data_IF_808844521057
#
_entry.id   IF_808844521057
#
_cell.length_a   1.000
_cell.length_b   1.000
_cell.length_c   1.000
_cell.angle_alpha   90.00
_cell.angle_beta   90.00
_cell.angle_gamma   90.00
#
_symmetry.space_group_name_H-M   'P 1'
#
loop_
_entity.id
_entity.type
_entity.pdbx_description
1 polymer ?
#
# COMPACT_ATOMS: atom_id res chain seq x y z
N UNK A 1 2.28 -51.24 -5.18
CA UNK A 1 1.47 -50.81 -4.09
C UNK A 1 1.62 -49.22 -3.99
N UNK A 2 0.61 -49.04 -4.77
CA UNK A 2 -0.24 -47.47 -5.36
C UNK A 2 -0.36 -46.82 -3.75
N UNK A 3 0.24 -46.19 -2.83
CA UNK A 3 0.33 -45.30 -1.54
C UNK A 3 -0.87 -44.50 -2.46
N UNK A 4 -2.37 -44.92 -2.00
CA UNK A 4 -3.18 -43.49 -1.95
C UNK A 4 -3.23 -42.59 -1.12
N UNK A 5 -2.64 -41.55 -1.63
CA UNK A 5 -3.24 -40.01 -0.31
C UNK A 5 -4.12 -40.23 -0.01
N UNK A 6 -4.57 -40.48 1.18
CA UNK A 6 -5.91 -40.30 1.82
C UNK A 6 -6.34 -38.60 1.61
N UNK A 7 -6.52 -37.93 0.92
CA UNK A 7 -6.64 -36.83 0.95
C UNK A 7 -7.96 -36.71 1.79
N UNK A 8 -7.83 -36.16 3.12
CA UNK A 8 -8.61 -36.08 4.18
C UNK A 8 -9.56 -34.77 4.05
N UNK A 9 -10.41 -34.67 3.33
CA UNK A 9 -11.39 -33.61 3.07
C UNK A 9 -10.91 -32.52 4.09
N UNK A 10 -9.94 -31.49 3.17
CA UNK A 10 -9.92 -30.09 3.81
C UNK A 10 -10.92 -29.53 4.10
N UNK A 11 -11.33 -29.22 5.19
CA UNK A 11 -12.37 -28.65 6.14
C UNK A 11 -12.98 -27.25 5.04
N UNK A 12 -13.54 -27.30 4.27
CA UNK A 12 -13.71 -26.28 3.49
C UNK A 12 -13.67 -24.49 4.00
N UNK A 13 -12.66 -23.87 4.03
CA UNK A 13 -12.04 -22.92 4.82
C UNK A 13 -13.53 -22.13 4.59
N UNK A 14 -14.14 -21.90 5.94
CA UNK A 14 -15.11 -20.52 6.24
C UNK A 14 -13.81 -19.53 5.66
N UNK A 15 -14.43 -18.37 5.32
CA UNK A 15 -13.63 -17.37 4.86
C UNK A 15 -13.73 -16.42 6.30
N UNK A 16 -14.92 -16.52 7.30
CA UNK A 16 -15.54 -16.00 7.69
C UNK A 16 -15.02 -16.45 9.17
N UNK A 17 -14.94 -17.55 9.59
CA UNK A 17 -14.35 -18.62 10.36
C UNK A 17 -12.95 -18.07 11.10
N UNK A 18 -12.08 -17.95 9.67
CA UNK A 18 -10.55 -17.67 10.00
C UNK A 18 -10.79 -16.42 9.79
N UNK A 19 -11.46 -15.13 9.41
CA UNK A 19 -11.59 -13.67 9.72
C UNK A 19 -11.88 -13.56 11.05
N UNK A 20 -12.61 -14.19 11.88
CA UNK A 20 -12.88 -14.05 13.28
C UNK A 20 -11.82 -14.73 14.22
N UNK A 21 -11.59 -15.87 13.28
CA UNK A 21 -10.46 -16.49 14.43
C UNK A 21 -8.96 -15.53 14.59
N UNK A 22 -8.59 -14.79 13.28
CA UNK A 22 -8.13 -13.62 13.07
C UNK A 22 -7.55 -12.49 13.91
N UNK A 23 -9.07 -11.92 14.12
CA UNK A 23 -9.63 -10.68 14.92
C UNK A 23 -9.57 -11.07 16.28
N UNK A 24 -10.16 -12.17 17.03
CA UNK A 24 -9.61 -13.00 18.43
C UNK A 24 -8.45 -12.49 18.92
N UNK A 25 -7.58 -13.33 17.94
CA UNK A 25 -6.24 -13.65 18.52
C UNK A 25 -5.65 -12.67 18.15
N UNK A 26 -5.95 -10.97 17.13
CA UNK A 26 -5.18 -9.95 17.66
C UNK A 26 -5.87 -9.56 18.73
N UNK A 27 -7.14 -9.53 19.21
CA UNK A 27 -7.60 -8.98 20.71
C UNK A 27 -6.62 -9.77 21.58
N UNK A 28 -5.93 -10.85 21.84
CA UNK A 28 -6.15 -12.31 22.62
C UNK A 28 -4.53 -11.76 22.58
N UNK A 29 -3.70 -10.84 21.67
CA UNK A 29 -1.94 -10.47 21.27
C UNK A 29 -2.68 -9.41 22.44
N UNK A 30 -3.19 -8.45 21.78
CA UNK A 30 -2.91 -7.24 22.56
C UNK A 30 -3.38 -6.98 24.25
N UNK A 31 -4.40 -8.03 24.08
CA UNK A 31 -4.56 -8.28 25.91
C UNK A 31 -3.87 -8.80 26.56
N UNK A 32 -3.04 -9.70 25.93
CA UNK A 32 -1.58 -10.45 27.22
C UNK A 32 -0.31 -9.51 26.65
N UNK A 33 -0.38 -8.70 26.07
CA UNK A 33 0.71 -7.44 25.99
C UNK A 33 0.45 -6.15 26.93
N UNK A 34 -0.33 -6.12 27.09
CA UNK A 34 -1.19 -5.31 27.84
C UNK A 34 -0.68 -5.78 29.48
N UNK A 35 -1.15 -6.76 30.08
CA UNK A 35 -1.02 -7.84 30.90
C UNK A 35 -0.05 -7.33 31.07
N UNK A 36 1.52 -7.93 30.51
CA UNK A 36 2.71 -8.23 30.50
C UNK A 36 3.68 -6.60 30.33
N UNK A 37 3.19 -6.09 29.66
CA UNK A 37 3.68 -4.99 29.89
C UNK A 37 3.61 -3.90 30.95
N UNK A 38 2.54 -4.29 31.65
CA UNK A 38 2.59 -3.82 33.09
C UNK A 38 3.67 -3.91 34.44
N UNK A 39 4.30 -5.35 34.36
CA UNK A 39 4.77 -5.96 35.01
C UNK A 39 6.11 -5.99 34.25
N UNK A 40 6.76 -5.45 33.73
CA UNK A 40 7.99 -5.29 32.69
C UNK A 40 7.48 -4.85 31.05
N UNK A 41 7.74 -3.89 30.36
CA UNK A 41 8.33 -3.19 29.72
C UNK A 41 8.57 -3.79 28.41
N UNK A 42 9.77 -4.45 28.96
CA UNK A 42 11.02 -4.76 27.82
C UNK A 42 10.24 -6.23 27.31
N UNK A 43 9.91 -7.10 28.86
CA UNK A 43 9.59 -8.61 28.89
C UNK A 43 8.32 -8.46 28.18
N UNK A 44 7.07 -7.48 27.85
CA UNK A 44 6.16 -7.71 27.17
C UNK A 44 6.22 -7.07 25.51
N UNK A 45 7.35 -6.48 25.21
CA UNK A 45 7.92 -6.18 24.10
C UNK A 45 8.03 -7.88 23.57
N UNK A 46 9.20 -8.35 24.43
CA UNK A 46 9.20 -9.55 23.97
C UNK A 46 8.29 -10.40 23.61
N UNK A 47 7.52 -10.83 24.78
CA UNK A 47 6.33 -11.56 24.90
C UNK A 47 5.65 -11.47 23.56
N UNK A 48 5.24 -9.90 22.97
CA UNK A 48 4.73 -10.03 22.07
C UNK A 48 5.10 -10.08 20.94
N UNK A 49 6.09 -9.98 20.56
CA UNK A 49 7.23 -10.45 19.21
C UNK A 49 6.84 -12.00 19.35
N UNK A 50 7.23 -13.05 20.39
CA UNK A 50 7.08 -14.41 20.63
C UNK A 50 5.73 -15.01 19.88
N UNK A 51 4.47 -13.92 20.57
CA UNK A 51 3.00 -14.10 20.09
C UNK A 51 2.78 -13.74 18.95
N UNK A 52 3.69 -12.81 18.04
CA UNK A 52 3.44 -12.56 16.64
C UNK A 52 3.44 -13.73 15.79
N UNK A 53 4.33 -14.73 16.17
CA UNK A 53 4.63 -15.95 15.38
C UNK A 53 3.28 -16.35 15.02
N UNK A 54 2.67 -17.20 15.86
CA UNK A 54 1.22 -17.38 15.85
C UNK A 54 0.07 -16.78 14.98
N UNK A 55 -0.10 -16.17 15.16
CA UNK A 55 -0.84 -14.90 14.30
C UNK A 55 -0.24 -14.86 12.68
N UNK A 56 0.78 -14.90 12.63
CA UNK A 56 1.62 -14.64 11.30
C UNK A 56 1.81 -16.38 10.43
N UNK A 57 1.37 -17.38 11.09
CA UNK A 57 0.95 -18.74 10.64
C UNK A 57 -0.56 -18.52 10.40
N UNK A 58 -1.28 -18.39 11.86
CA UNK A 58 -2.80 -17.76 11.13
C UNK A 58 -3.60 -17.41 9.73
N UNK A 59 -2.44 -16.07 8.86
CA UNK A 59 -2.74 -15.73 8.09
C UNK A 59 -2.22 -16.17 6.41
N UNK A 60 -2.43 -17.88 6.93
CA UNK A 60 -2.41 -18.87 6.06
C UNK A 60 -1.59 -18.40 5.00
N UNK A 61 -0.45 -18.98 4.31
CA UNK A 61 0.36 -18.77 3.47
C UNK A 61 0.58 -19.79 2.76
N UNK A 62 -0.09 -19.65 1.14
CA UNK A 62 -0.45 -21.16 0.79
C UNK A 62 0.86 -21.80 0.15
N UNK A 63 2.03 -21.20 -0.28
CA UNK A 63 3.32 -21.55 -1.01
C UNK A 63 4.43 -21.93 -0.59
N UNK A 64 4.73 -21.28 0.91
CA UNK A 64 6.06 -21.65 1.66
C UNK A 64 6.70 -20.88 2.85
N UNK A 65 5.77 -22.16 3.69
CA UNK A 65 6.16 -22.46 4.73
C UNK A 65 7.15 -21.53 5.98
N UNK A 66 8.37 -22.66 5.22
CA UNK A 66 9.88 -22.85 5.84
C UNK A 66 10.74 -21.00 5.31
N UNK A 67 10.40 -20.28 3.86
CA UNK A 67 10.79 -18.95 3.56
C UNK A 67 10.55 -18.36 4.48
N UNK A 68 9.22 -18.14 4.97
CA UNK A 68 7.93 -17.42 5.82
C UNK A 68 8.71 -17.41 7.07
N UNK A 69 9.48 -18.32 7.60
CA UNK A 69 9.47 -18.14 9.09
C UNK A 69 11.01 -17.73 9.17
N UNK A 70 12.19 -17.59 7.62
CA UNK A 70 13.34 -17.47 7.90
C UNK A 70 12.77 -16.10 7.52
N UNK A 71 11.91 -15.09 6.84
CA UNK A 71 11.64 -14.30 6.95
C UNK A 71 11.20 -13.74 8.15
N UNK A 72 10.41 -14.05 8.36
CA UNK A 72 9.64 -13.60 10.06
C UNK A 72 11.33 -13.50 11.35
N UNK A 73 11.78 -14.74 11.42
CA UNK A 73 13.11 -14.63 12.26
C UNK A 73 13.85 -13.47 12.34
N UNK A 74 14.04 -13.38 10.49
CA UNK A 74 15.20 -11.93 10.41
C UNK A 74 14.48 -10.54 10.95
N UNK A 75 13.30 -10.68 10.62
CA UNK A 75 12.09 -9.78 10.68
C UNK A 75 12.74 -9.14 12.27
N UNK A 76 12.52 -10.16 13.04
CA UNK A 76 12.08 -10.53 14.97
C UNK A 76 13.40 -9.69 15.19
N UNK A 77 14.64 -10.33 14.82
CA UNK A 77 15.46 -10.39 14.89
C UNK A 77 16.58 -8.57 14.89
N UNK A 78 16.13 -8.16 13.46
CA UNK A 78 16.35 -6.85 13.37
C UNK A 78 15.34 -6.24 13.80
N UNK A 79 14.00 -6.22 14.59
CA UNK A 79 13.47 -5.41 15.07
C UNK A 79 14.34 -5.90 16.28
N UNK A 80 14.31 -6.32 17.57
CA UNK A 80 15.26 -6.25 18.79
C UNK A 80 16.28 -5.84 18.80
N UNK A 81 17.24 -5.89 17.27
CA UNK A 81 18.12 -4.40 17.36
C UNK A 81 17.68 -3.29 17.32
N UNK A 82 16.94 -2.42 16.59
CA UNK A 82 16.06 -1.49 16.43
C UNK A 82 15.60 -1.22 17.48
N UNK A 83 14.82 -1.55 18.06
CA UNK A 83 14.29 -1.75 19.27
C UNK A 83 15.57 -1.29 20.60
N UNK A 84 16.83 -2.22 20.64
CA UNK A 84 17.78 -1.20 21.30
C UNK A 84 18.81 -0.38 20.99
N UNK A 85 19.21 -0.29 19.91
CA UNK A 85 19.83 1.02 19.08
C UNK A 85 19.23 2.01 19.02
N UNK A 86 18.05 1.71 18.72
CA UNK A 86 17.58 3.40 17.59
C UNK A 86 16.56 3.84 18.42
N UNK A 87 16.57 5.66 18.66
CA UNK A 87 15.47 6.09 19.66
C UNK A 87 14.17 6.03 19.03
N UNK A 88 13.39 5.42 19.07
CA UNK A 88 11.68 5.47 18.63
C UNK A 88 11.29 6.77 18.48
N UNK A 89 11.97 8.37 19.54
CA UNK A 89 11.72 9.19 19.04
C UNK A 89 12.52 10.43 18.17
N UNK A 90 13.08 9.71 17.08
CA UNK A 90 14.39 9.97 16.20
C UNK A 90 12.94 11.39 15.44
N UNK A 91 13.90 12.77 15.09
CA UNK A 91 13.32 13.82 15.02
C UNK A 91 12.22 14.99 15.47
N UNK A 92 11.89 15.85 14.58
CA UNK A 92 10.82 16.62 15.14
C UNK A 92 9.24 15.76 15.28
N UNK A 93 9.14 15.39 13.94
CA UNK A 93 7.95 14.64 13.83
C UNK A 93 7.57 13.38 14.77
N UNK A 94 8.48 12.42 15.32
CA UNK A 94 8.09 11.87 16.07
C UNK A 94 7.83 11.94 17.44
N UNK A 95 8.72 13.18 17.85
CA UNK A 95 8.33 13.54 18.91
C UNK A 95 7.01 14.39 18.51
N UNK A 96 6.43 14.97 17.74
CA UNK A 96 5.41 15.72 17.98
C UNK A 96 4.44 14.58 17.84
N UNK A 97 4.53 13.50 17.16
CA UNK A 97 3.50 12.16 17.52
C UNK A 97 2.94 11.86 18.45
N UNK A 98 4.36 11.74 19.50
CA UNK A 98 4.43 11.53 20.83
C UNK A 98 3.56 12.15 21.58
N UNK A 99 3.88 13.30 21.66
CA UNK A 99 3.41 14.37 22.46
C UNK A 99 2.15 14.26 23.00
N UNK A 100 1.40 14.33 21.66
CA UNK A 100 -0.17 14.09 21.99
C UNK A 100 -0.60 12.48 22.56
N UNK A 101 0.08 11.56 22.49
CA UNK A 101 -0.21 10.88 23.82
C UNK A 101 0.11 11.53 25.12
N UNK A 102 0.95 11.99 25.48
CA UNK A 102 1.12 12.40 26.48
C UNK A 102 0.36 14.01 27.22
N UNK A 103 0.30 14.49 26.03
CA UNK A 103 -0.35 15.67 26.02
C UNK A 103 -1.97 15.92 26.61
N UNK A 104 -2.20 14.86 25.90
CA UNK A 104 -4.06 14.46 26.39
C UNK A 104 -4.15 13.20 26.98
N UNK A 105 -4.95 12.95 27.88
CA UNK A 105 -4.83 12.25 29.24
C UNK A 105 -6.24 11.41 28.54
N UNK A 106 -7.39 11.80 28.23
CA UNK A 106 -8.17 11.11 27.63
C UNK A 106 -8.40 11.11 26.29
N UNK A 107 -9.04 9.70 25.25
CA UNK A 107 -9.44 9.92 24.05
C UNK A 107 -10.44 10.71 23.52
N UNK A 108 -11.04 11.25 24.37
CA UNK A 108 -12.60 11.94 24.46
C UNK A 108 -11.48 13.76 23.47
N UNK A 109 -10.64 14.13 24.93
CA UNK A 109 -10.40 15.07 24.65
C UNK A 109 -9.28 15.75 23.52
N UNK A 110 -8.65 14.46 22.87
CA UNK A 110 -7.95 14.09 21.28
C UNK A 110 -8.79 13.92 20.37
N UNK A 111 -9.83 13.33 20.54
CA UNK A 111 -10.92 13.48 19.18
C UNK A 111 -11.76 14.36 19.08
N UNK A 112 -11.80 15.33 20.21
CA UNK A 112 -12.56 16.83 20.19
C UNK A 112 -11.46 17.51 19.27
N UNK A 113 -10.37 17.58 20.11
CA UNK A 113 -9.21 18.61 18.91
C UNK A 113 -9.25 18.31 17.71
N UNK A 114 -9.09 16.73 17.45
CA UNK A 114 -8.83 16.13 15.81
C UNK A 114 -9.59 17.27 15.06
N UNK A 115 -11.24 16.17 15.73
CA UNK A 115 -11.97 17.31 15.09
C UNK A 115 -12.45 18.52 14.40
N UNK A 116 -11.67 19.66 15.68
CA UNK A 116 -11.97 20.88 15.64
C UNK A 116 -10.79 21.07 14.56
N UNK A 117 -9.59 20.51 14.95
CA UNK A 117 -8.49 20.80 14.19
C UNK A 117 -9.03 20.49 12.25
N UNK A 118 -9.14 19.14 11.86
CA UNK A 118 -9.71 18.52 11.10
C UNK A 118 -11.01 19.63 9.67
N UNK A 119 -11.45 19.96 11.20
CA UNK A 119 -12.82 21.01 10.49
C UNK A 119 -12.44 22.77 10.01
N UNK A 120 -11.08 23.27 10.87
CA UNK A 120 -11.37 24.37 10.79
C UNK A 120 -10.04 24.65 10.04
N UNK A 121 -8.75 23.53 9.89
CA UNK A 121 -8.28 23.53 9.00
C UNK A 121 -7.44 22.39 8.14
N UNK A 122 -8.67 22.17 7.44
CA UNK A 122 -8.99 21.24 6.50
C UNK A 122 -8.22 21.32 5.25
N UNK A 123 -7.51 22.52 4.67
CA UNK A 123 -6.57 22.22 3.13
C UNK A 123 -5.53 22.35 3.72
N UNK A 124 -5.03 22.60 5.58
CA UNK A 124 -4.13 22.63 5.83
C UNK A 124 -3.39 22.04 7.32
N UNK A 125 -4.59 20.70 7.26
CA UNK A 125 -4.76 19.81 8.38
C UNK A 125 -3.37 18.92 8.38
N UNK A 126 -2.69 19.38 9.61
CA UNK A 126 -1.44 18.87 9.95
C UNK A 126 -1.79 17.16 10.66
N UNK A 127 -0.56 16.40 9.86
CA UNK A 127 -0.67 14.93 9.47
C UNK A 127 -0.26 14.63 11.06
N UNK A 128 -0.67 15.01 12.19
CA UNK A 128 -0.74 15.13 13.61
C UNK A 128 -1.90 14.28 14.24
N UNK A 129 -2.80 15.41 14.09
CA UNK A 129 -4.22 14.52 14.75
C UNK A 129 -4.55 13.53 13.77
N UNK A 130 -4.25 13.64 12.77
CA UNK A 130 -4.71 12.50 11.46
C UNK A 130 -4.33 11.36 12.07
N UNK A 131 -3.33 11.15 12.02
CA UNK A 131 -2.23 9.61 12.43
C UNK A 131 -2.73 9.52 13.52
N UNK A 132 -2.52 10.26 15.27
CA UNK A 132 -3.37 9.70 16.06
C UNK A 132 -4.74 9.38 15.68
N UNK A 133 -5.43 9.80 15.34
CA UNK A 133 -7.08 8.86 15.26
C UNK A 133 -6.36 7.51 14.84
N UNK A 134 -5.29 6.81 14.95
CA UNK A 134 -4.99 5.16 14.69
C UNK A 134 -4.10 4.77 15.78
N UNK A 135 -3.18 5.87 16.23
CA UNK A 135 -2.25 5.48 17.66
C UNK A 135 -2.85 5.27 18.72
N UNK A 136 -3.76 6.42 19.21
CA UNK A 136 -3.91 7.28 20.18
C UNK A 136 -5.00 6.62 20.86
N UNK A 137 -5.86 5.53 20.37
CA UNK A 137 -6.60 4.15 20.93
C UNK A 137 -6.03 3.15 21.11
N UNK A 138 -5.27 3.14 20.49
CA UNK A 138 -3.92 1.44 21.14
C UNK A 138 -3.27 2.13 22.23
N UNK A 139 -2.73 3.30 22.21
CA UNK A 139 -1.91 3.71 23.62
C UNK A 139 -2.76 3.55 24.85
N UNK A 140 -4.26 4.20 24.46
CA UNK A 140 -4.90 4.67 25.65
C UNK A 140 -5.24 3.37 26.13
N UNK A 141 -5.84 2.41 25.16
CA UNK A 141 -6.23 1.14 25.54
C UNK A 141 -5.45 -0.04 26.01
N UNK A 142 -3.38 0.58 25.84
CA UNK A 142 -2.37 0.13 27.06
C UNK A 142 -2.54 0.39 28.06
N UNK A 143 -2.52 1.68 28.25
CA UNK A 143 -2.48 2.61 29.90
C UNK A 143 -0.98 2.35 29.60
N UNK A 144 -0.05 3.22 28.47
CA UNK A 144 1.55 3.03 28.53
C UNK A 144 1.83 4.19 27.90
N UNK A 145 2.53 5.25 28.67
CA UNK A 145 3.24 6.34 28.21
C UNK A 145 4.27 5.96 27.80
N UNK A 146 5.38 4.78 27.44
CA UNK A 146 5.96 4.65 26.61
C UNK A 146 6.67 5.01 25.26
N UNK A 147 7.21 5.46 24.25
CA UNK A 147 7.22 5.37 23.26
C UNK A 147 7.81 4.40 22.59
N UNK A 148 8.43 3.10 23.02
CA UNK A 148 8.76 1.77 22.71
C UNK A 148 7.74 1.25 22.02
N UNK A 149 6.34 1.66 23.08
CA UNK A 149 5.13 0.50 22.41
C UNK A 149 4.92 0.49 20.98
N UNK A 150 5.14 1.83 20.48
CA UNK A 150 4.51 2.02 18.63
C UNK A 150 5.22 0.97 18.44
N UNK A 151 6.55 0.33 18.38
CA UNK A 151 7.02 -0.75 17.90
C UNK A 151 6.06 -2.05 17.61
N UNK A 152 5.31 -2.17 18.48
CA UNK A 152 4.42 -3.43 18.39
C UNK A 152 3.31 -3.01 17.32
N UNK A 153 2.53 -2.24 17.63
CA UNK A 153 1.73 -1.86 16.17
C UNK A 153 2.40 -1.87 15.41
N UNK A 154 3.15 -1.23 14.67
CA UNK A 154 3.80 -0.43 13.69
C UNK A 154 4.42 -2.00 13.02
N UNK A 155 5.04 -2.60 14.30
CA UNK A 155 5.41 -4.40 13.82
C UNK A 155 4.15 -5.29 12.95
N UNK A 156 2.75 -5.28 13.63
CA UNK A 156 2.05 -5.70 13.15
C UNK A 156 1.36 -4.94 12.17
N UNK A 157 1.34 -3.97 11.79
CA UNK A 157 1.01 -3.63 10.25
C UNK A 157 2.10 -3.61 9.23
N UNK A 158 3.38 -3.71 9.64
CA UNK A 158 4.87 -4.32 8.75
C UNK A 158 3.96 -5.62 8.16
N UNK A 159 3.51 -6.85 8.99
CA UNK A 159 3.04 -8.23 8.38
C UNK A 159 1.60 -8.25 7.56
N UNK A 160 1.24 -7.13 8.06
CA UNK A 160 0.11 -7.18 7.38
C UNK A 160 0.66 -6.24 5.86
N UNK A 161 1.42 -5.14 5.82
CA UNK A 161 1.59 -5.09 4.51
C UNK A 161 2.60 -5.94 3.64
N UNK A 162 3.39 -7.00 4.35
CA UNK A 162 3.48 -8.00 3.30
C UNK A 162 2.57 -8.94 2.94
N UNK A 163 1.57 -9.18 3.96
CA UNK A 163 0.43 -10.31 3.70
C UNK A 163 -0.45 -9.89 2.71
N UNK A 164 -0.33 -8.49 2.36
CA UNK A 164 -1.68 -7.41 1.60
C UNK A 164 -0.67 -7.68 0.04
N UNK A 165 0.53 -7.43 0.54
CA UNK A 165 1.62 -7.44 -1.11
C UNK A 165 1.43 -8.78 -1.64
N UNK A 166 1.49 -10.11 -0.64
CA UNK A 166 1.65 -11.17 -1.22
C UNK A 166 0.07 -11.27 -2.06
N UNK A 167 -1.04 -11.54 -1.25
CA UNK A 167 -1.80 -11.29 -1.69
C UNK A 167 -2.66 -10.73 -3.31
N UNK A 168 -1.99 -9.54 -2.84
CA UNK A 168 -2.30 -8.85 -4.27
C UNK A 168 -1.63 -9.18 -5.35
N UNK A 169 -0.60 -9.62 -4.97
CA UNK A 169 0.51 -10.54 -6.44
C UNK A 169 -0.35 -11.95 -6.21
N UNK A 170 -0.60 -12.63 -5.85
CA UNK A 170 -1.23 -13.72 -5.87
C UNK A 170 -2.16 -13.69 -6.65
N UNK A 171 -3.17 -12.70 -6.64
CA UNK A 171 -4.51 -12.69 -7.18
C UNK A 171 -4.74 -11.71 -8.56
N UNK A 172 -3.81 -10.53 -8.38
CA UNK A 172 -3.71 -9.80 -9.69
C UNK A 172 -2.61 -9.86 -10.25
N UNK A 173 -1.26 -10.46 -9.19
CA UNK A 173 -0.02 -9.90 -10.61
C UNK A 173 -0.14 -10.88 -11.76
N UNK A 174 -0.19 -10.50 -13.10
CA UNK A 174 -0.55 -11.14 -14.44
C UNK A 174 0.57 -11.40 -15.14
N UNK A 175 1.70 -10.53 -15.22
CA UNK A 175 2.94 -10.92 -16.11
C UNK A 175 3.57 -12.52 -15.82
N UNK A 176 4.32 -12.38 -17.32
CA UNK A 176 4.71 -13.84 -17.04
C UNK A 176 5.77 -14.49 -16.63
N UNK A 177 5.60 -15.38 -15.91
CA UNK A 177 6.43 -16.52 -14.65
C UNK A 177 6.07 -18.19 -14.86
N UNK A 178 7.46 -18.68 -15.22
CA UNK A 178 7.49 -20.34 -15.02
C UNK A 178 6.69 -20.47 -13.48
N UNK A 179 6.21 -21.35 -13.73
CA UNK A 179 5.29 -22.15 -12.18
C UNK A 179 6.65 -22.14 -11.44
N UNK A 180 8.22 -21.97 -11.86
CA UNK A 180 9.43 -22.38 -10.75
C UNK A 180 9.47 -21.24 -10.19
N UNK A 181 9.96 -20.15 -11.17
CA UNK A 181 9.43 -18.61 -10.87
C UNK A 181 8.62 -18.12 -10.59
N UNK A 182 7.50 -18.60 -10.08
CA UNK A 182 6.52 -17.94 -9.25
C UNK A 182 6.87 -18.03 -8.06
N UNK A 183 7.25 -19.28 -7.59
CA UNK A 183 7.55 -19.76 -6.66
C UNK A 183 8.80 -19.12 -6.03
N UNK A 184 9.88 -18.55 -6.99
CA UNK A 184 11.38 -18.46 -6.41
C UNK A 184 10.84 -16.61 -6.42
N UNK A 185 9.63 -15.78 -7.35
CA UNK A 185 9.51 -14.60 -7.29
C UNK A 185 8.47 -14.17 -5.92
N UNK A 186 7.87 -15.56 -5.22
CA UNK A 186 6.85 -15.18 -4.05
C UNK A 186 8.22 -15.69 -2.56
N UNK A 187 8.71 -16.30 -3.19
CA UNK A 187 9.46 -16.15 -1.91
C UNK A 187 10.49 -14.86 -1.57
N UNK A 188 11.29 -14.57 -2.77
CA UNK A 188 12.36 -13.22 -2.61
C UNK A 188 11.17 -12.23 -2.44
N UNK A 189 10.04 -12.14 -2.83
CA UNK A 189 9.27 -10.97 -2.35
C UNK A 189 9.24 -10.56 -0.68
N UNK A 190 8.64 -12.01 -0.18
CA UNK A 190 8.11 -12.18 1.16
C UNK A 190 9.51 -12.04 2.09
N UNK A 191 10.76 -12.77 1.24
CA UNK A 191 11.85 -12.48 2.28
C UNK A 191 12.35 -10.80 2.74
N UNK A 192 12.31 -10.57 1.16
CA UNK A 192 12.72 -9.08 0.64
C UNK A 192 11.72 -8.08 1.46
N UNK A 193 11.08 -7.89 1.88
CA UNK A 193 9.59 -7.17 2.68
C UNK A 193 9.64 -7.59 4.17
N UNK A 194 9.91 -8.52 4.60
CA UNK A 194 10.11 -9.10 5.97
C UNK A 194 11.43 -8.19 6.57
N UNK A 195 12.51 -8.93 5.88
CA UNK A 195 14.08 -8.50 5.77
C UNK A 195 14.52 -7.36 5.80
N UNK A 196 13.72 -6.39 4.65
CA UNK A 196 13.82 -5.38 4.45
C UNK A 196 14.24 -4.08 5.60
N UNK A 197 15.91 -3.70 5.86
CA UNK A 197 16.33 -2.95 6.88
C UNK A 197 15.25 -1.45 7.02
N UNK A 198 15.16 -0.78 5.68
CA UNK A 198 14.77 0.46 5.56
C UNK A 198 12.90 0.37 6.08
N UNK A 199 12.10 -1.08 5.95
CA UNK A 199 10.96 -1.13 6.51
C UNK A 199 11.36 -1.78 7.78
N UNK A 200 12.03 -2.59 8.62
CA UNK A 200 12.31 -2.38 9.90
C UNK A 200 12.21 -1.33 10.98
N UNK A 201 13.42 -0.41 10.18
CA UNK A 201 13.99 0.39 10.53
C UNK A 201 12.55 1.59 11.03
N UNK A 202 11.63 2.16 9.72
CA UNK A 202 10.81 2.81 9.54
C UNK A 202 9.56 2.80 10.08
N UNK A 203 9.55 1.00 10.26
CA UNK A 203 8.65 0.68 11.74
C UNK A 203 8.78 0.61 13.14
N UNK A 204 10.25 0.94 12.92
CA UNK A 204 10.84 1.01 15.08
C UNK A 204 10.84 2.45 15.58
N UNK A 205 10.36 3.83 14.72
CA UNK A 205 10.42 4.73 15.00
C UNK A 205 8.28 4.93 14.80
N UNK A 206 8.62 6.15 15.47
CA UNK A 206 7.24 7.24 15.93
C UNK A 206 6.56 7.57 15.07
N UNK A 207 6.27 6.87 13.42
CA UNK A 207 6.06 7.03 12.35
C UNK A 207 5.04 7.02 11.43
N UNK A 208 4.20 8.54 10.92
CA UNK A 208 3.10 7.30 10.19
C UNK A 208 3.77 6.76 8.70
N UNK A 209 4.46 6.52 8.22
CA UNK A 209 5.28 5.85 7.13
C UNK A 209 4.80 4.63 6.66
N UNK A 210 4.77 3.45 7.80
CA UNK A 210 3.97 1.82 7.91
C UNK A 210 3.19 2.20 7.66
N UNK A 211 2.24 2.71 8.51
CA UNK A 211 0.59 3.19 8.25
C UNK A 211 0.24 3.96 6.87
N UNK A 212 0.96 4.75 5.73
CA UNK A 212 0.61 5.49 4.63
C UNK A 212 1.11 3.96 3.63
N UNK A 213 1.87 3.44 3.78
CA UNK A 213 1.95 1.86 2.90
C UNK A 213 0.68 0.81 2.98
N UNK A 214 0.82 0.66 4.63
CA UNK A 214 -0.47 -0.39 4.61
C UNK A 214 -1.71 0.34 3.88
N UNK A 215 -1.97 1.96 4.27
CA UNK A 215 -3.42 1.68 3.48
C UNK A 215 -3.30 2.33 2.04
N UNK A 216 -2.05 2.49 1.87
CA UNK A 216 -2.00 2.78 0.17
C UNK A 216 -2.50 1.44 -0.29
N UNK A 217 -1.79 -0.06 0.29
CA UNK A 217 -2.02 -1.65 -0.20
C UNK A 217 -3.87 -1.38 0.20
N UNK A 218 -4.10 -1.15 1.20
CA UNK A 218 -5.73 -1.61 1.59
C UNK A 218 -6.51 -0.29 0.55
N UNK A 219 -6.53 0.43 0.01
CA UNK A 219 -6.86 1.29 -0.86
C UNK A 219 -6.66 0.59 -2.55
N UNK A 220 -5.65 0.20 -2.59
CA UNK A 220 -5.18 -0.36 -4.09
C UNK A 220 -6.00 -1.52 -3.91
N UNK A 221 -6.27 -2.81 -3.22
CA UNK A 221 -7.14 -3.79 -2.67
C UNK A 221 -8.47 -3.57 -2.92
N UNK A 222 -9.03 -2.89 -2.16
CA UNK A 222 -10.97 -2.25 -2.21
C UNK A 222 -10.76 -1.95 -3.64
N UNK A 223 -10.15 -1.10 -4.01
CA UNK A 223 -10.29 -0.37 -5.45
C UNK A 223 -10.17 -1.57 -6.47
N UNK A 224 -9.28 -2.55 -6.82
CA UNK A 224 -9.34 -3.50 -7.09
C UNK A 224 -11.02 -4.67 -7.33
N UNK A 225 -11.36 -5.10 -5.94
CA UNK A 225 -12.34 -5.47 -5.87
C UNK A 225 -13.56 -4.93 -5.41
N UNK A 226 -13.64 -3.63 -6.06
CA UNK A 226 -15.14 -2.85 -6.71
C UNK A 226 -15.65 -2.36 -5.26
N UNK A 227 -14.90 -2.22 -4.26
CA UNK A 227 -15.74 -2.01 -2.87
C UNK A 227 -15.44 -0.45 -2.75
N UNK A 228 -15.76 0.18 -3.50
CA UNK A 228 -15.85 1.80 -3.66
C UNK A 228 -16.14 2.67 -2.22
N UNK A 229 -17.15 2.53 -1.69
CA UNK A 229 -17.87 3.25 -0.68
C UNK A 229 -16.57 3.37 0.31
N UNK A 230 -16.29 1.69 0.85
CA UNK A 230 -15.40 1.68 1.69
C UNK A 230 -13.24 2.23 1.42
N UNK A 231 -13.60 2.11 -0.11
CA UNK A 231 -12.26 2.84 -1.07
C UNK A 231 -12.27 4.57 -0.60
N UNK A 232 -12.67 4.89 -0.89
CA UNK A 232 -13.05 6.44 -0.94
C UNK A 232 -13.10 6.89 0.87
N UNK A 233 -13.98 5.89 1.63
CA UNK A 233 -13.26 6.32 3.51
C UNK A 233 -11.57 6.50 3.44
N UNK A 234 -11.37 4.95 3.26
CA UNK A 234 -10.22 4.86 3.35
C UNK A 234 -8.83 5.69 2.31
N UNK A 235 -9.00 5.98 1.27
CA UNK A 235 -8.49 7.28 0.53
C UNK A 235 -8.47 8.43 0.85
N UNK A 236 -9.69 8.90 1.47
CA UNK A 236 -9.71 10.13 1.86
C UNK A 236 -9.11 10.35 3.69
N UNK A 237 -9.04 9.37 4.42
CA UNK A 237 -7.97 9.53 5.30
C UNK A 237 -6.58 9.65 4.94
N UNK A 238 -6.39 8.11 4.40
CA UNK A 238 -4.71 8.15 3.89
C UNK A 238 -4.49 9.20 2.56
N UNK A 239 -5.02 9.92 2.29
CA UNK A 239 -4.71 11.61 1.74
C UNK A 239 -4.66 12.73 2.96
N UNK A 240 -5.48 12.70 3.60
CA UNK A 240 -4.77 13.97 4.98
C UNK A 240 -3.70 12.88 5.67
N UNK A 241 -3.57 12.07 5.61
CA UNK A 241 -1.90 11.76 6.51
C UNK A 241 -0.74 11.83 5.57
N UNK A 242 -0.99 12.10 4.10
CA UNK A 242 0.30 12.23 3.21
C UNK A 242 -0.58 12.57 1.67
N UNK A 243 -0.39 14.33 1.42
CA UNK A 243 -1.18 14.61 0.56
C UNK A 243 -0.98 13.83 -0.91
N UNK A 244 0.39 12.84 -1.15
CA UNK A 244 0.61 12.52 -2.22
C UNK A 244 -0.31 11.07 -2.29
N UNK A 245 -0.63 10.78 -1.90
CA UNK A 245 -0.89 9.06 -1.18
C UNK A 245 -1.65 8.66 -2.55
N UNK A 246 -2.17 9.50 -2.95
CA UNK A 246 -3.53 9.53 -4.20
C UNK A 246 -2.46 8.82 -5.41
N UNK A 247 -0.88 9.32 -5.79
CA UNK A 247 -0.47 9.06 -6.86
C UNK A 247 0.56 7.40 -6.30
N UNK A 248 0.81 6.93 -5.42
CA UNK A 248 1.30 5.81 -4.91
C UNK A 248 0.02 4.74 -4.73
N UNK A 249 -0.97 4.97 -4.73
CA UNK A 249 -2.29 3.97 -4.68
C UNK A 249 -2.76 4.03 -5.88
N UNK A 250 -2.99 5.17 -7.19
CA UNK A 250 -2.75 4.84 -8.18
C UNK A 250 -1.54 4.01 -9.49
N UNK A 251 -0.28 4.29 -8.66
CA UNK A 251 0.11 3.02 -9.17
C UNK A 251 0.74 2.16 -9.05
N UNK A 252 -0.10 1.81 -7.83
CA UNK A 252 0.07 0.23 -7.72
C UNK A 252 -1.11 -0.50 -8.47
N UNK A 253 -2.20 0.40 -8.50
CA UNK A 253 -4.18 0.17 -9.45
C UNK A 253 -3.34 -0.18 -10.32
N UNK A 254 -2.81 0.54 -10.90
CA UNK A 254 -2.37 0.83 -12.67
C UNK A 254 -1.37 -0.58 -12.74
N UNK A 255 -0.44 -0.61 -12.57
CA UNK A 255 0.18 -1.60 -12.19
C UNK A 255 -0.37 -2.92 -12.37
N UNK A 256 -1.46 -3.62 -11.44
CA UNK A 256 -2.27 -4.82 -11.23
C UNK A 256 -3.05 -4.75 -12.59
N UNK A 257 -3.88 -3.37 -12.98
CA UNK A 257 -4.51 -3.68 -14.05
C UNK A 257 -3.62 -3.70 -15.33
N UNK A 258 -2.51 -3.53 -15.86
CA UNK A 258 -1.89 -3.54 -16.84
C UNK A 258 -1.83 -2.64 -17.98
N UNK A 259 -2.61 -1.34 -17.34
CA UNK A 259 -3.05 -0.20 -18.17
C UNK A 259 -1.71 1.07 -18.69
N UNK A 260 -1.19 0.20 -19.25
CA UNK A 260 0.12 0.82 -19.74
C UNK A 260 0.08 2.60 -20.32
N UNK A 261 -1.34 2.35 -21.09
CA UNK A 261 -1.99 4.13 -21.91
C UNK A 261 -2.29 4.92 -20.54
N UNK A 262 -2.85 4.73 -19.88
CA UNK A 262 -3.53 5.68 -18.65
C UNK A 262 -2.07 5.88 -17.54
N UNK A 263 -1.05 5.09 -17.47
CA UNK A 263 -0.13 5.14 -16.64
C UNK A 263 0.88 6.62 -17.84
N UNK A 264 1.14 6.17 -18.48
CA UNK A 264 2.12 6.65 -19.56
C UNK A 264 1.20 8.41 -19.41
N UNK A 265 -0.27 8.46 -19.76
CA UNK A 265 -1.04 9.80 -19.61
C UNK A 265 -0.51 10.61 -18.62
N UNK A 266 -0.39 9.70 -17.00
CA UNK A 266 -0.39 10.02 -16.02
C UNK A 266 0.78 10.53 -15.63
N UNK A 267 1.94 9.73 -15.89
CA UNK A 267 3.54 10.60 -16.48
C UNK A 267 3.36 11.66 -16.82
N UNK A 268 3.23 11.66 -18.50
CA UNK A 268 3.35 12.79 -19.20
C UNK A 268 2.44 14.04 -18.63
N UNK A 269 1.20 13.96 -17.47
CA UNK A 269 0.69 15.19 -16.89
C UNK A 269 1.09 15.38 -15.82
N UNK A 270 2.07 14.40 -14.96
CA UNK A 270 3.19 14.81 -13.91
C UNK A 270 4.33 15.64 -14.32
N UNK A 271 4.92 15.10 -15.53
CA UNK A 271 6.00 16.05 -16.45
C UNK A 271 5.51 16.84 -16.58
N UNK A 272 3.97 16.98 -17.08
CA UNK A 272 3.91 18.74 -17.54
C UNK A 272 3.87 19.46 -16.34
N UNK A 273 3.31 19.09 -15.17
CA UNK A 273 3.42 19.87 -13.84
C UNK A 273 4.63 20.39 -13.30
N UNK A 274 5.41 19.18 -13.55
CA UNK A 274 6.82 19.93 -13.03
C UNK A 274 7.81 20.74 -13.78
N UNK A 275 7.31 20.26 -14.81
CA UNK A 275 7.83 21.41 -16.12
C UNK A 275 7.13 22.90 -15.93
N UNK A 276 6.22 23.16 -15.42
CA UNK A 276 5.40 23.96 -15.57
C UNK A 276 5.45 24.91 -14.20
N UNK A 277 5.65 24.16 -13.00
CA UNK A 277 6.03 24.79 -11.55
C UNK A 277 7.49 24.95 -11.40
N UNK A 278 8.46 24.08 -11.76
CA UNK A 278 9.61 23.76 -11.62
C UNK A 278 10.81 24.55 -12.36
N UNK A 279 10.40 23.71 -13.62
CA UNK A 279 11.14 23.84 -14.40
C UNK A 279 11.97 22.87 -15.15
N UNK A 280 12.78 23.46 -15.82
CA UNK A 280 13.64 22.05 -16.67
C UNK A 280 14.69 21.36 -15.61
N UNK A 281 14.97 22.20 -14.21
CA UNK A 281 15.70 21.28 -12.87
C UNK A 281 14.60 20.20 -12.44
N UNK A 282 13.64 21.14 -11.91
CA UNK A 282 12.56 20.11 -11.32
C UNK A 282 12.37 18.69 -12.83
N UNK A 283 12.32 18.69 -13.82
CA UNK A 283 12.75 17.36 -14.67
C UNK A 283 13.73 16.21 -14.56
N UNK A 284 15.07 17.17 -14.36
CA UNK A 284 15.84 16.47 -14.08
C UNK A 284 16.16 15.56 -12.53
N UNK A 285 15.78 16.64 -11.81
CA UNK A 285 15.47 15.94 -10.20
C UNK A 285 14.53 15.15 -10.60
N UNK A 286 13.51 14.80 -10.74
CA UNK A 286 12.74 13.52 -11.15
C UNK A 286 12.77 12.60 -11.38
N UNK A 287 14.20 12.66 -12.75
CA UNK A 287 14.79 11.29 -12.98
C UNK A 287 15.59 10.83 -12.03
N UNK A 288 16.81 11.68 -11.58
CA UNK A 288 17.69 11.40 -10.81
C UNK A 288 17.06 10.69 -9.44
N UNK A 289 16.00 11.56 -9.13
CA UNK A 289 14.84 10.51 -7.91
C UNK A 289 14.89 9.80 -8.04
N UNK A 290 13.92 9.22 -8.95
CA UNK A 290 13.99 7.87 -9.44
C UNK A 290 14.93 6.58 -9.06
N UNK A 291 16.12 7.13 -9.27
CA UNK A 291 17.02 6.15 -9.31
C UNK A 291 17.23 6.50 -8.24
N UNK A 292 17.35 7.43 -7.29
CA UNK A 292 17.36 7.37 -5.77
C UNK A 292 16.52 6.56 -4.73
N UNK A 293 15.69 6.11 -5.34
CA UNK A 293 14.54 4.94 -4.53
C UNK A 293 15.45 4.32 -4.42
N UNK A 294 16.06 3.23 -5.45
CA UNK A 294 16.95 2.36 -5.25
C UNK A 294 18.51 2.44 -4.44
N UNK A 295 18.96 3.39 -5.01
CA UNK A 295 20.03 3.58 -3.90
C UNK A 295 20.27 4.54 -2.88
N UNK A 296 18.93 5.11 -2.20
CA UNK A 296 18.74 5.71 -0.89
C UNK A 296 18.85 4.64 0.48
N UNK A 297 19.41 5.17 1.42
CA UNK A 297 20.60 5.74 1.61
C UNK A 297 21.73 5.93 0.65
N UNK A 298 22.42 6.80 0.10
CA UNK A 298 23.81 6.74 -1.01
C UNK A 298 25.16 5.91 -0.41
N UNK A 299 25.18 4.96 -0.82
CA UNK A 299 26.22 3.81 -0.50
C UNK A 299 27.42 4.81 -1.11
N UNK A 300 27.77 5.46 -1.24
CA UNK A 300 28.95 6.40 -1.92
C UNK A 300 29.32 6.97 -0.85
N UNK A 301 28.40 7.72 0.09
CA UNK A 301 29.13 8.66 1.23
C UNK A 301 29.51 7.87 2.81
N UNK A 302 30.60 7.94 2.81
CA UNK A 302 31.04 6.80 4.01
C UNK A 302 30.47 6.60 5.17
N UNK A 303 29.55 8.28 5.68
CA UNK A 303 28.85 8.27 6.96
C UNK A 303 27.22 7.16 6.98
N UNK A 304 27.14 7.16 5.64
CA UNK A 304 26.18 5.91 5.69
C UNK A 304 26.85 4.41 6.36
N UNK A 305 27.87 4.18 6.00
CA UNK A 305 28.31 2.77 6.48
C UNK A 305 28.72 2.63 7.96
N UNK A 306 28.06 3.99 8.75
CA UNK A 306 28.32 4.12 10.44
C UNK A 306 27.25 2.53 10.85
N UNK A 307 27.66 1.77 12.36
CA UNK A 307 26.90 1.15 12.68
C UNK A 307 25.25 1.24 12.70
N UNK A 308 25.05 2.42 12.81
CA UNK A 308 23.26 2.97 12.54
C UNK A 308 23.01 2.79 11.55
N UNK A 309 23.61 3.08 10.52
CA UNK A 309 22.94 3.25 8.91
C UNK A 309 23.19 2.21 8.21
N UNK A 310 24.12 0.95 8.01
CA UNK A 310 25.02 0.36 7.78
C UNK A 310 23.91 -1.05 6.74
N UNK A 311 23.23 -0.78 7.76
CA UNK A 311 21.97 -2.42 7.51
C UNK A 311 20.90 -1.64 6.63
N UNK A 312 20.94 -0.24 6.05
CA UNK A 312 19.78 0.25 5.56
C UNK A 312 21.16 0.57 3.79
N UNK A 313 21.84 0.64 4.25
CA UNK A 313 22.90 1.12 3.15
C UNK A 313 23.33 -0.27 2.73
N UNK A 314 23.49 -1.30 3.20
CA UNK A 314 23.98 -2.53 2.72
C UNK A 314 22.12 -2.97 1.48
N UNK A 315 20.92 -2.65 2.12
CA UNK A 315 19.48 -2.23 1.74
C UNK A 315 19.76 -1.87 0.00
N UNK A 316 20.29 -0.46 0.08
CA UNK A 316 20.69 0.17 -0.97
C UNK A 316 21.56 -0.54 -2.02
N UNK A 317 22.65 -0.91 -1.71
CA UNK A 317 23.45 -1.77 -2.33
C UNK A 317 22.68 -2.81 -3.28
N UNK A 318 22.28 -3.43 -2.38
CA UNK A 318 21.29 -4.83 -3.14
C UNK A 318 20.34 -4.18 -3.95
N UNK A 319 19.51 -3.17 -3.74
CA UNK A 319 18.84 -2.80 -4.67
C UNK A 319 19.06 -2.38 -6.09
N UNK A 320 20.53 -1.32 -5.34
CA UNK A 320 21.22 -0.79 -7.11
C UNK A 320 21.64 -2.21 -7.98
N UNK A 321 22.27 -2.70 -7.21
CA UNK A 321 22.69 -4.40 -7.82
C UNK A 321 21.41 -5.14 -8.76
N UNK A 322 20.56 -5.15 -7.86
CA UNK A 322 19.00 -5.54 -8.64
C UNK A 322 18.42 -4.54 -9.79
N UNK A 323 18.66 -3.15 -9.10
CA UNK A 323 17.99 -2.58 -10.43
C UNK A 323 19.78 -2.87 -11.65
N UNK A 324 20.57 -3.09 -12.03
CA UNK A 324 21.73 -3.08 -13.16
C UNK A 324 21.08 -4.61 -13.07
N UNK A 325 21.07 -5.45 -12.71
CA UNK A 325 20.82 -6.97 -13.04
C UNK A 325 18.87 -6.64 -13.85
N UNK A 326 18.01 -6.03 -13.69
CA UNK A 326 16.89 -5.66 -14.10
C UNK A 326 16.81 -5.39 -15.69
N UNK A 327 17.82 -3.94 -15.80
CA UNK A 327 18.82 -4.05 -17.19
C UNK A 327 18.84 -4.96 -17.96
N UNK A 328 19.49 -5.88 -17.33
CA UNK A 328 20.16 -7.34 -18.18
C UNK A 328 18.78 -8.16 -18.17
N UNK A 329 18.10 -8.21 -17.43
CA UNK A 329 16.66 -9.24 -17.73
C UNK A 329 16.04 -8.41 -18.88
N UNK A 330 15.99 -6.73 -18.62
CA UNK A 330 14.88 -6.44 -19.72
C UNK A 330 15.04 -6.65 -20.93
N UNK A 331 16.65 -6.70 -21.02
CA UNK A 331 17.48 -6.74 -22.80
C UNK A 331 17.22 -7.89 -22.87
N UNK A 332 17.76 -9.07 -22.28
CA UNK A 332 17.36 -9.87 -22.46
C UNK A 332 16.17 -11.30 -23.16
N UNK A 333 15.02 -10.53 -22.46
CA UNK A 333 13.80 -11.21 -22.33
C UNK A 333 13.08 -10.25 -22.66
N UNK A 334 12.20 -10.39 -23.51
CA UNK A 334 11.26 -9.53 -24.58
C UNK A 334 10.02 -9.41 -23.53
N UNK A 335 9.50 -10.67 -22.79
CA UNK A 335 8.40 -10.71 -21.99
C UNK A 335 8.12 -9.80 -20.74
N UNK A 336 9.20 -9.62 -20.38
CA UNK A 336 9.72 -8.75 -19.34
C UNK A 336 9.61 -7.19 -19.50
N UNK A 337 9.72 -7.17 -20.69
CA UNK A 337 9.51 -5.23 -20.80
C UNK A 337 8.60 -4.55 -20.47
N UNK A 338 7.16 -5.38 -20.84
CA UNK A 338 6.50 -4.81 -20.33
C UNK A 338 6.03 -4.04 -18.51
N UNK A 339 6.57 -5.06 -17.73
CA UNK A 339 6.87 -5.16 -16.61
C UNK A 339 7.40 -4.10 -16.09
N UNK A 340 8.56 -4.23 -16.35
CA UNK A 340 9.69 -3.09 -15.81
C UNK A 340 9.53 -1.67 -16.79
N UNK A 341 9.34 -1.56 -17.67
CA UNK A 341 8.37 -0.31 -18.22
C UNK A 341 7.47 0.33 -17.55
N UNK A 342 6.06 -0.71 -17.26
CA UNK A 342 5.45 -0.17 -16.40
C UNK A 342 5.69 0.61 -14.22
N UNK A 343 7.09 -0.16 -14.13
CA UNK A 343 7.02 0.10 -12.77
C UNK A 343 8.16 1.19 -13.02
N UNK A 344 8.62 1.55 -14.49
CA UNK A 344 9.66 2.96 -14.32
C UNK A 344 8.93 4.02 -14.55
N UNK A 345 8.05 3.94 -15.21
CA UNK A 345 6.55 4.91 -15.56
C UNK A 345 6.51 5.76 -14.30
N UNK A 346 5.76 4.47 -13.04
CA UNK A 346 5.04 4.52 -12.11
C UNK A 346 5.91 5.01 -11.10
N UNK A 347 6.93 4.76 -11.24
CA UNK A 347 8.22 5.07 -10.46
C UNK A 347 8.58 6.35 -10.34
N UNK A 348 9.14 6.79 -11.90
CA UNK A 348 8.85 7.89 -12.38
C UNK A 348 7.39 9.10 -12.15
N UNK A 349 6.17 9.09 -12.00
CA UNK A 349 5.43 9.61 -11.77
C UNK A 349 5.74 10.06 -10.37
N UNK A 350 5.82 8.70 -9.27
CA UNK A 350 6.00 9.45 -8.06
C UNK A 350 7.04 10.13 -7.89
N UNK A 351 8.05 9.98 -8.38
CA UNK A 351 9.32 10.43 -8.42
C UNK A 351 8.84 12.42 -8.68
N UNK A 352 8.43 12.44 -9.60
CA UNK A 352 7.64 13.91 -9.98
C UNK A 352 6.97 14.67 -9.08
N UNK A 353 6.08 13.60 -8.06
CA UNK A 353 5.07 14.10 -7.07
C UNK A 353 6.15 14.49 -5.81
N UNK A 354 7.58 13.59 -5.56
CA UNK A 354 8.30 14.32 -4.82
C UNK A 354 9.26 15.17 -5.06
N UNK A 355 9.35 15.27 -5.89
CA UNK A 355 10.07 16.79 -6.51
C UNK A 355 9.15 17.73 -6.42
N UNK A 356 7.90 17.67 -6.37
CA UNK A 356 7.00 19.05 -5.83
C UNK A 356 7.16 19.24 -4.86
N UNK A 357 6.98 17.96 -3.80
CA UNK A 357 6.51 17.95 -2.12
C UNK A 357 8.41 18.87 -2.10
N UNK A 358 9.02 18.37 -2.20
CA UNK A 358 10.54 18.86 -2.32
C UNK A 358 10.70 20.53 -2.50
N UNK A 359 9.92 20.43 -3.68
CA UNK A 359 9.92 22.25 -4.12
C UNK A 359 9.72 23.04 -2.93
N UNK A 360 8.47 22.70 -2.75
CA UNK A 360 7.54 23.46 -2.01
C UNK A 360 8.09 23.57 -0.23
N UNK A 361 8.82 22.56 0.10
CA UNK A 361 9.68 22.92 1.11
C UNK A 361 10.71 23.69 1.48
N UNK A 362 11.50 23.75 0.07
CA UNK A 362 12.98 24.01 -0.20
C UNK A 362 12.69 25.87 -0.30
N UNK A 363 11.08 25.94 -1.28
CA UNK A 363 11.07 27.48 -1.23
C UNK A 363 10.17 28.53 -0.01
N UNK A 364 9.27 27.39 0.82
CA UNK A 364 9.39 27.76 2.10
C UNK A 364 10.10 28.17 3.10
N UNK A 365 11.32 27.58 3.17
CA UNK A 365 12.47 27.67 4.13
C UNK A 365 13.55 28.59 3.13
N UNK A 366 12.95 29.58 2.12
CA UNK A 366 13.77 30.30 1.49
C UNK A 366 15.54 29.75 0.49
N UNK A 367 15.30 28.94 0.76
CA UNK A 367 16.53 28.37 -0.04
C UNK A 367 16.33 28.23 -1.41
N UNK A 368 17.60 28.00 -1.85
CA UNK A 368 17.65 27.97 -3.70
C UNK A 368 17.61 26.15 -4.43
N UNK A 369 16.41 26.00 -4.76
CA UNK A 369 16.29 24.93 -5.44
C UNK A 369 17.64 24.84 -6.91
N UNK A 370 18.07 23.92 -6.60
CA UNK A 370 19.20 23.26 -7.88
C UNK A 370 19.07 22.08 -7.94
N UNK A 371 20.14 21.66 -9.30
CA UNK A 371 20.26 20.39 -9.32
C UNK A 371 20.25 19.54 -8.17
N UNK A 372 19.62 18.33 -7.91
CA UNK A 372 20.76 17.51 -6.85
C UNK A 372 19.67 17.92 -5.59
N UNK A 373 19.18 19.15 -5.20
CA UNK A 373 18.18 19.45 -4.00
C UNK A 373 17.03 18.69 -4.19
N UNK A 374 17.00 17.44 -3.32
CA UNK A 374 16.31 16.41 -3.18
C UNK A 374 16.11 16.58 -1.66
N UNK A 375 14.50 17.03 -1.64
CA UNK A 375 14.79 17.52 -0.30
C UNK A 375 14.57 16.19 1.25
N UNK A 376 14.39 16.44 2.38
CA UNK A 376 14.77 15.95 2.98
C UNK A 376 14.56 14.46 3.43
N UNK A 377 15.22 13.71 3.82
CA UNK A 377 15.04 12.06 4.14
C UNK A 377 14.13 11.28 3.05
N UNK A 378 14.83 11.16 1.94
CA UNK A 378 14.48 10.22 0.95
C UNK A 378 14.22 8.55 1.21
N UNK A 379 14.94 7.68 2.53
CA UNK A 379 14.56 6.50 2.97
C UNK A 379 13.51 6.44 4.00
N UNK A 380 12.66 7.52 4.47
CA UNK A 380 11.66 7.66 4.88
C UNK A 380 10.68 7.86 3.35
N UNK A 381 10.50 8.64 2.40
CA UNK A 381 9.68 8.71 1.39
C UNK A 381 9.26 7.92 0.56
N UNK A 382 10.68 7.14 0.80
CA UNK A 382 10.23 5.69 0.04
C UNK A 382 9.53 4.56 0.35
N UNK A 383 9.44 4.45 1.93
CA UNK A 383 8.56 3.77 1.94
C UNK A 383 7.06 3.25 1.62
N UNK A 384 6.34 3.99 0.95
CA UNK A 384 4.82 4.07 0.38
C UNK A 384 5.24 2.73 -0.52
N UNK A 385 6.08 3.12 -1.67
CA UNK A 385 6.52 2.20 -2.46
C UNK A 385 7.41 1.17 -2.83
N UNK A 386 8.05 0.86 -1.47
CA UNK A 386 8.97 -0.42 -0.99
C UNK A 386 8.30 -1.39 -1.86
N UNK A 387 6.96 -1.92 -1.60
CA UNK A 387 6.68 -3.23 -2.45
C UNK A 387 6.97 -3.44 -3.75
N UNK A 388 6.67 -2.10 -4.29
CA UNK A 388 6.91 -2.37 -6.04
C UNK A 388 8.10 -2.22 -6.27
N UNK A 389 9.22 -1.84 -5.57
CA UNK A 389 10.80 -2.04 -5.71
C UNK A 389 11.10 -3.35 -5.44
N UNK A 390 10.44 -4.53 -4.27
CA UNK A 390 10.45 -5.70 -3.82
C UNK A 390 9.83 -6.63 -5.00
N UNK A 391 9.04 -6.46 -5.34
CA UNK A 391 8.40 -6.61 -6.53
C UNK A 391 8.99 -6.97 -8.09
N UNK A 392 10.03 -5.84 -8.10
CA UNK A 392 10.99 -5.51 -9.48
C UNK A 392 12.40 -6.31 -8.99
N UNK A 393 12.70 -6.21 -8.05
CA UNK A 393 13.67 -7.49 -7.78
C UNK A 393 13.27 -8.50 -7.58
N UNK A 394 11.68 -9.31 -6.96
CA UNK A 394 11.97 -10.62 -6.93
C UNK A 394 11.31 -11.44 -8.71
N UNK A 395 10.89 -10.50 -9.56
CA UNK A 395 10.60 -10.64 -10.96
C UNK A 395 11.69 -11.11 -11.74
N UNK A 396 12.68 -10.14 -11.30
CA UNK A 396 14.32 -9.63 -12.07
C UNK A 396 15.57 -11.30 -11.39
N UNK A 397 15.10 -11.45 -9.86
CA UNK A 397 15.61 -12.92 -9.34
C UNK A 397 15.06 -14.11 -10.00
N UNK A 398 13.84 -14.23 -10.52
CA UNK A 398 13.08 -15.05 -10.59
C UNK A 398 13.13 -15.46 -12.25
N UNK A 399 13.82 -14.64 -12.58
CA UNK A 399 13.95 -14.51 -14.23
C UNK A 399 15.42 -15.16 -14.44
N UNK A 400 16.28 -14.33 -13.35
CA UNK A 400 17.92 -14.51 -13.51
C UNK A 400 18.16 -16.46 -13.76
N UNK A 401 17.63 -16.47 -12.10
CA UNK A 401 17.73 -18.22 -11.70
C UNK A 401 16.25 -19.18 -12.81
N UNK A 402 16.20 -18.36 -13.60
CA UNK A 402 15.39 -19.44 -14.37
C UNK A 402 15.97 -20.66 -14.88
N UNK A 403 15.19 -22.01 -14.41
CA UNK A 403 16.44 -23.42 -14.63
C UNK A 403 16.05 -23.37 -16.03
N UNK A 404 17.54 -23.46 -16.96
CA UNK A 404 17.62 -23.52 -18.53
C UNK A 404 16.95 -24.92 -18.78
N UNK A 405 16.50 -25.80 -18.09
CA UNK A 405 15.47 -27.15 -18.27
C UNK A 405 14.35 -26.32 -18.75
N UNK A 406 14.41 -27.27 -20.03
CA UNK A 406 13.27 -27.30 -21.40
C UNK A 406 12.64 -26.31 -21.85
N UNK A 407 14.29 -25.84 -22.37
CA UNK A 407 13.86 -26.16 -24.09
C UNK A 407 13.99 -27.16 -24.85
N UNK A 408 12.55 -28.18 -24.37
CA UNK A 408 12.29 -28.95 -25.19
C UNK A 408 11.90 -28.71 -26.69
N UNK A 409 12.70 -29.01 -27.57
CA UNK A 409 12.46 -28.86 -29.21
C UNK A 409 11.27 -29.61 -29.18
N UNK A 410 10.14 -29.28 -29.36
CA UNK A 410 8.73 -30.13 -30.36
C UNK A 410 7.88 -29.26 -30.44
N UNK A 411 8.02 -28.37 -31.77
CA UNK A 411 6.22 -27.91 -31.91
C UNK A 411 4.77 -28.91 -31.27
N UNK A 412 4.29 -28.13 -30.21
CA UNK A 412 3.01 -28.21 -30.47
C UNK A 412 2.57 -27.01 -30.13
N UNK A 413 1.71 -26.30 -31.17
CA UNK A 413 1.23 -25.11 -31.25
C UNK A 413 0.10 -24.80 -30.11
N UNK A 414 0.52 -24.42 -28.81
CA UNK A 414 -0.61 -24.11 -27.71
C UNK A 414 -1.24 -23.29 -28.09
N UNK A 415 -2.13 -23.26 -28.54
CA UNK A 415 -3.26 -22.66 -28.93
C UNK A 415 -3.49 -21.41 -27.92
N UNK A 416 -3.18 -20.00 -28.01
CA UNK A 416 -3.68 -19.15 -26.66
C UNK A 416 -5.43 -19.17 -26.61
N UNK A 417 -5.37 -20.02 -24.87
CA UNK A 417 -6.94 -20.27 -24.43
C UNK A 417 -7.17 -18.93 -24.09
N UNK A 418 -7.35 -18.26 -25.04
CA UNK A 418 -8.83 -17.20 -24.56
C UNK A 418 -10.05 -17.67 -23.65
N UNK A 419 -9.82 -17.35 -22.48
CA UNK A 419 -10.28 -17.71 -21.21
C UNK A 419 -10.19 -16.86 -20.19
N UNK A 420 -11.70 -16.48 -19.94
CA UNK A 420 -11.39 -15.61 -18.64
C UNK A 420 -11.70 -13.94 -18.75
N UNK A 421 -12.41 -13.53 -19.96
CA UNK A 421 -12.91 -12.01 -19.66
C UNK A 421 -14.69 -12.35 -19.63
N UNK A 422 -14.82 -13.43 -19.92
CA UNK A 422 -16.73 -13.34 -19.74
C UNK A 422 -17.35 -13.82 -19.06
N UNK A 423 -16.95 -13.41 -17.51
CA UNK A 423 -17.37 -13.35 -16.53
C UNK A 423 -17.67 -12.23 -15.36
N UNK A 424 -17.65 -11.20 -16.31
CA UNK A 424 -18.26 -9.82 -16.21
C UNK A 424 -19.32 -9.15 -17.01
N UNK A 425 -20.04 -10.12 -17.82
CA UNK A 425 -21.12 -9.13 -18.80
C UNK A 425 -22.38 -10.05 -19.00
N UNK A 426 -22.02 -10.82 -17.18
CA UNK A 426 -24.07 -11.77 -17.45
C UNK A 426 -24.61 -11.31 -16.27
N UNK A 427 -24.87 -10.16 -15.68
CA UNK A 427 -25.61 -10.28 -14.80
C UNK A 427 -25.81 -8.62 -14.96
N UNK A 428 -26.89 -8.29 -16.27
CA UNK A 428 -27.68 -7.14 -16.20
C UNK A 428 -28.58 -7.39 -17.00
N UNK A 429 -29.35 -8.45 -16.63
CA UNK A 429 -31.27 -8.11 -17.28
C UNK A 429 -32.07 -8.85 -16.49
N UNK A 430 -33.14 -7.90 -16.27
CA UNK A 430 -34.26 -7.97 -15.27
C UNK A 430 -35.21 -8.72 -15.72
N UNK A 431 -35.57 -9.75 -14.54
CA UNK A 431 -36.40 -11.15 -14.50
C UNK A 431 -38.13 -10.15 -14.56
N UNK A 432 -37.98 -9.71 -15.75
CA UNK A 432 -40.25 -9.57 -15.72
C UNK A 432 -40.66 -10.58 -15.91
N UNK A 433 -41.19 -11.33 -15.09
CA UNK A 433 -42.67 -11.92 -15.85
C UNK A 433 -42.39 -13.54 -16.50
N UNK A 434 -43.07 -14.66 -15.52
CA UNK A 434 -44.14 -15.89 -15.95
C UNK A 434 -44.61 -16.25 -15.03
N UNK A 435 -45.92 -16.22 -15.04
CA UNK A 435 -46.78 -16.81 -13.98
C UNK A 435 -47.36 -17.87 -14.66
N UNK A 436 -47.51 -19.06 -14.10
CA UNK A 436 -48.91 -20.50 -14.67
C UNK A 436 -49.30 -21.09 -13.27
N UNK A 437 -50.12 -20.66 -12.68
CA UNK A 437 -51.24 -21.78 -12.41
C UNK A 437 -51.14 -22.66 -10.61
N UNK A 438 -51.78 -21.62 -9.79
CA UNK A 438 -52.78 -22.75 -9.55
C UNK A 438 -53.98 -21.74 -8.94
N UNK A 439 -55.03 -22.06 -9.06
CA UNK A 439 -56.63 -21.89 -8.56
C UNK A 439 -56.74 -21.90 -7.05
N UNK A 440 -57.36 -20.60 -6.52
CA UNK A 440 -58.50 -20.65 -6.25
C UNK A 440 -59.42 -19.42 -5.83
N UNK A 441 -61.08 -19.52 -6.53
CA UNK A 441 -61.92 -18.46 -5.42
C UNK A 441 -61.84 -17.25 -5.20
N UNK A 442 -62.82 -16.49 -6.00
CA UNK A 442 -64.24 -15.62 -5.36
C UNK A 442 -63.95 -14.08 -6.17
N UNK A 443 -65.00 -13.04 -6.33
CA UNK A 443 -66.18 -12.40 -6.48
C UNK A 443 -65.25 -11.29 -6.81
N UNK A 444 -65.87 -10.19 -7.24
CA UNK A 444 -66.58 -9.67 -7.85
C UNK A 444 -66.62 -7.99 -8.17
N UNK A 445 -67.27 -7.81 -8.69
CA UNK A 445 -67.21 -6.24 -9.56
C UNK A 445 -66.20 -5.65 -10.91
N UNK A 446 -66.15 -5.60 -11.87
CA UNK A 446 -67.28 -4.33 -12.39
C UNK A 446 -66.80 -2.92 -12.01
N UNK A 447 -66.78 -2.47 -13.18
CA UNK A 447 -67.07 -1.11 -14.05
C UNK A 447 -66.02 -0.56 -15.23
N UNK A 448 -66.71 0.31 -16.13
CA UNK A 448 -65.76 0.34 -17.02
C UNK A 448 -65.22 1.79 -17.10
N UNK A 449 -63.92 2.28 -17.92
CA UNK A 449 -64.14 3.22 -18.67
C UNK A 449 -63.05 3.87 -19.19
N UNK A 450 -62.70 3.86 -20.17
CA UNK A 450 -62.49 5.13 -21.68
C UNK A 450 -60.71 5.18 -21.61
N UNK A 451 -60.49 4.94 -22.85
CA UNK A 451 -59.63 5.50 -23.71
C UNK A 451 -59.67 7.22 -23.97
N UNK A 452 -58.92 8.30 -24.79
CA UNK A 452 -57.73 8.18 -24.86
C UNK A 452 -56.74 9.61 -24.98
N UNK A 453 -55.89 9.38 -25.43
CA UNK A 453 -55.02 10.33 -26.36
C UNK A 453 -54.42 11.82 -25.92
N UNK A 454 -53.37 12.14 -26.48
CA UNK A 454 -52.50 13.52 -27.41
C UNK A 454 -51.32 13.82 -26.46
N UNK A 455 -50.55 14.67 -26.85
CA UNK A 455 -49.78 15.96 -26.86
C UNK A 455 -48.51 15.50 -26.34
N UNK A 456 -46.89 15.28 -27.16
CA UNK A 456 -46.21 16.05 -27.60
C UNK A 456 -46.06 17.32 -27.25
N UNK A 457 -45.11 18.12 -28.23
CA UNK A 457 -43.66 18.58 -26.99
C UNK A 457 -43.57 19.94 -27.02
N UNK A 458 -42.67 20.61 -26.49
CA UNK A 458 -42.59 22.08 -26.22
C UNK A 458 -40.76 22.25 -25.87
N UNK A 459 -39.73 22.49 -26.53
CA UNK A 459 -38.53 23.09 -25.88
C UNK A 459 -38.15 24.59 -25.88
N UNK A 460 -37.61 25.46 -25.58
CA UNK A 460 -37.09 26.94 -25.48
C UNK A 460 -36.40 26.85 -24.34
N UNK A 461 -35.41 27.72 -24.76
CA UNK A 461 -34.20 27.98 -24.23
C UNK A 461 -34.27 28.87 -23.31
N UNK A 462 -33.73 29.43 -21.78
CA UNK A 462 -33.27 31.05 -21.53
C UNK A 462 -31.74 31.11 -21.40
N UNK A 463 -30.93 31.63 -21.46
CA UNK A 463 -29.71 32.18 -21.11
C UNK A 463 -30.15 33.47 -20.10
N UNK A 464 -29.16 33.95 -19.03
CA UNK A 464 -28.81 35.13 -19.22
C UNK A 464 -28.19 35.02 -17.81
N UNK A 465 -27.46 36.32 -17.32
CA UNK A 465 -25.51 36.36 -16.91
C UNK A 465 -25.62 36.87 -15.24
N UNK A 466 -24.61 37.09 -14.59
CA UNK A 466 -24.29 37.99 -13.67
C UNK A 466 -22.92 37.63 -13.28
N UNK A 467 -22.21 38.55 -13.66
CA UNK A 467 -21.59 40.05 -13.64
C UNK A 467 -20.59 39.56 -12.35
N UNK A 468 -19.31 40.46 -12.91
CA UNK A 468 -18.51 40.51 -11.97
C UNK A 468 -18.24 41.13 -10.49
N UNK A 469 -17.68 41.14 -9.58
CA UNK A 469 -17.63 41.77 -8.55
C UNK A 469 -15.96 41.94 -8.14
N UNK A 470 -15.33 43.36 -8.47
CA UNK A 470 -14.54 43.57 -7.32
C UNK A 470 -13.82 43.45 -6.33
N UNK A 471 -12.77 42.97 -5.29
CA UNK A 471 -12.18 43.97 -4.36
C UNK A 471 -10.89 42.86 -3.86
N UNK A 472 -9.74 43.83 -4.17
CA UNK A 472 -8.75 44.22 -3.40
C UNK A 472 -9.07 44.50 -1.60
N UNK A 473 -8.18 43.80 -0.86
CA UNK A 473 -8.06 44.07 0.36
C UNK A 473 -6.88 43.55 1.02
N UNK A 474 -5.38 44.13 1.34
CA UNK A 474 -4.52 43.49 1.49
C UNK A 474 -4.63 43.34 3.38
N UNK A 475 -3.74 42.17 3.57
CA UNK A 475 -2.78 42.25 4.66
C UNK A 475 -1.80 40.80 4.92
#
# INVERSE_FOLDING_TARGET
MLERKVELPLVRDNPLAQTMLLWMYAVLLMLTTKWVTQWDLDVGLVFFFILLLPFFVMLKWPHQPAVLYIGLMVMLIGKGMYALTTDPLFGPDARGYFRQVTFYSHLDDFIRYATEHITTKWLDSSAYPVFGLMYMPFFKFLDLADPLVIITFNSFLLVLCCNMTYRLNDKFFTYELSEAGKRTYNAVLIIGLLASPALMYMSSVFGKDITCAFLGLLCTQLLLNRRYLLFIIVLFYTSMLRDYSIVYILSFYLLFRRSFKISLLMLIGALGVVFLKVGPTGLLNSFMLTVFLFISPNPFKAFNWDMEFVMRTAEAVYMMISFGLSVTVFLRHKETRSFFAMCLILLLTFGCTLVMVGFVTVTERNLEYGVGTIGDNMVRKKVPVVPILYMMNAYTLAWLFRPKAVHSKKGEACHPRKGQISSLQRISEPAYGAVLDHSEASAQELVARDRPAAGAPGACNALLPSQAVDSEVRR
#
